data_IF_972547021340
#
_entry.id   IF_972547021340
#
_cell.length_a   1.000
_cell.length_b   1.000
_cell.length_c   1.000
_cell.angle_alpha   90.00
_cell.angle_beta   90.00
_cell.angle_gamma   90.00
#
_symmetry.space_group_name_H-M   'P 1'
#
loop_
_entity.id
_entity.type
_entity.pdbx_description
1 polymer ?
#
# COMPACT_ATOMS: atom_id res chain seq x y z
N UNK A 1 10.63 -9.79 34.46
CA UNK A 1 11.34 -9.24 33.86
C UNK A 1 11.59 -7.52 34.44
N UNK A 2 12.44 -7.40 34.75
CA UNK A 2 13.01 -5.96 35.82
C UNK A 2 11.73 -4.74 35.19
N UNK A 3 11.02 -4.10 36.25
CA UNK A 3 10.56 -2.34 35.84
C UNK A 3 11.71 -1.67 35.30
N UNK A 4 12.62 -1.72 36.17
CA UNK A 4 13.60 -1.19 35.83
C UNK A 4 14.14 -1.19 33.98
N UNK A 5 14.49 -2.60 33.65
CA UNK A 5 14.71 -2.59 32.16
C UNK A 5 13.38 -2.50 31.79
N UNK A 6 12.32 -2.19 31.49
CA UNK A 6 11.27 -1.74 30.97
C UNK A 6 11.50 -0.52 30.73
N UNK A 7 11.35 0.33 31.94
CA UNK A 7 11.30 1.78 31.55
C UNK A 7 12.75 1.91 30.88
N UNK A 8 13.63 1.47 31.33
CA UNK A 8 15.04 2.00 30.30
C UNK A 8 14.96 1.70 29.04
N UNK A 9 13.80 0.64 28.77
CA UNK A 9 13.73 -0.03 26.82
C UNK A 9 12.68 1.73 26.25
N UNK A 10 12.27 2.20 27.44
CA UNK A 10 10.89 3.06 27.00
C UNK A 10 11.81 4.27 27.12
N UNK A 11 12.80 4.72 27.48
CA UNK A 11 13.35 5.77 27.91
C UNK A 11 14.56 5.68 27.00
N UNK A 12 14.26 5.40 25.67
CA UNK A 12 15.29 5.90 24.43
C UNK A 12 14.55 7.33 24.73
N UNK A 13 14.90 8.52 25.22
CA UNK A 13 14.69 9.94 24.54
C UNK A 13 14.87 9.86 22.98
N UNK A 14 14.05 10.04 22.49
CA UNK A 14 14.17 10.71 21.14
C UNK A 14 15.36 11.56 21.02
N UNK A 15 16.60 11.53 20.31
CA UNK A 15 17.57 12.75 20.39
C UNK A 15 16.49 13.67 19.71
N UNK A 16 16.45 14.69 20.21
CA UNK A 16 15.91 15.74 19.19
C UNK A 16 16.71 15.98 18.22
N UNK A 17 15.74 15.78 17.11
CA UNK A 17 16.14 15.65 15.47
C UNK A 17 16.92 16.69 15.16
N UNK A 18 17.86 16.76 14.93
CA UNK A 18 18.88 17.90 14.63
C UNK A 18 17.70 18.74 13.55
N UNK A 19 17.86 20.14 13.85
CA UNK A 19 17.15 20.85 12.56
C UNK A 19 17.40 21.36 11.21
N UNK A 20 18.56 21.10 11.17
CA UNK A 20 18.93 21.13 9.70
C UNK A 20 18.54 20.65 8.78
N UNK A 21 18.74 20.91 7.31
CA UNK A 21 18.22 20.09 6.31
C UNK A 21 19.07 18.92 6.06
N UNK A 22 18.60 17.97 5.65
CA UNK A 22 19.67 17.01 4.89
C UNK A 22 20.48 17.12 3.96
N UNK A 23 21.76 16.94 4.05
CA UNK A 23 22.70 17.35 2.92
C UNK A 23 21.99 16.89 1.22
N UNK A 24 21.23 15.56 1.78
CA UNK A 24 20.65 14.81 0.47
C UNK A 24 19.45 14.88 0.61
N UNK A 25 18.73 15.52 -0.62
CA UNK A 25 17.40 15.48 -1.09
C UNK A 25 16.92 14.14 -1.23
N UNK A 26 15.51 13.91 -0.52
CA UNK A 26 14.38 13.02 -1.22
C UNK A 26 13.99 13.95 -2.36
N UNK A 27 14.24 12.90 -4.10
CA UNK A 27 13.74 13.38 -5.31
C UNK A 27 12.84 13.53 -5.93
N UNK A 28 11.96 12.15 -6.01
CA UNK A 28 10.56 11.27 -5.95
C UNK A 28 10.45 10.49 -4.94
N UNK A 29 9.68 9.85 -5.40
CA UNK A 29 8.87 8.59 -4.85
C UNK A 29 9.48 7.15 -5.86
N UNK A 30 9.68 6.31 -5.21
CA UNK A 30 10.38 5.14 -6.14
C UNK A 30 9.09 3.66 -6.35
N UNK A 31 9.16 3.40 -5.30
CA UNK A 31 8.02 2.20 -5.34
C UNK A 31 7.57 1.72 -3.74
N UNK A 32 6.74 1.00 -3.81
CA UNK A 32 6.57 0.45 -2.80
C UNK A 32 6.87 -1.36 -2.45
N UNK A 33 7.26 -1.83 -1.41
CA UNK A 33 6.81 -3.06 -1.64
C UNK A 33 5.86 -3.60 -1.12
N UNK A 34 5.24 -4.30 -1.35
CA UNK A 34 3.72 -5.25 -1.08
C UNK A 34 4.50 -6.67 -0.69
N UNK A 35 4.43 -6.99 0.27
CA UNK A 35 4.44 -8.70 1.24
C UNK A 35 3.21 -9.36 0.36
N UNK A 36 3.82 -10.37 -0.23
CA UNK A 36 2.29 -11.39 -0.49
C UNK A 36 2.68 -12.78 -0.43
N UNK A 37 1.80 -14.06 -0.36
CA UNK A 37 1.87 -15.21 0.27
C UNK A 37 1.78 -16.00 -0.83
N UNK A 38 1.33 -15.84 -2.34
CA UNK A 38 1.23 -16.42 -3.42
C UNK A 38 1.92 -15.56 -5.09
N UNK A 39 3.10 -16.05 -5.19
CA UNK A 39 3.35 -15.35 -6.87
C UNK A 39 2.49 -14.93 -7.95
N UNK A 40 1.93 -16.19 -7.98
CA UNK A 40 1.02 -15.87 -9.04
C UNK A 40 -0.51 -15.52 -8.93
N UNK A 41 -1.00 -15.78 -7.77
CA UNK A 41 -2.27 -14.90 -7.36
C UNK A 41 -1.88 -13.29 -7.08
N UNK A 42 -1.05 -13.03 -6.93
CA UNK A 42 -0.74 -12.10 -6.76
C UNK A 42 -0.60 -11.30 -7.83
N UNK A 43 0.35 -11.35 -9.25
CA UNK A 43 0.88 -11.07 -10.26
C UNK A 43 -0.35 -11.23 -11.02
N UNK A 44 -1.43 -12.03 -11.42
CA UNK A 44 -3.10 -12.22 -11.52
C UNK A 44 -3.64 -11.02 -11.47
N UNK A 45 -3.74 -10.80 -10.09
CA UNK A 45 -4.47 -9.36 -9.33
C UNK A 45 -3.95 -7.72 -9.65
N UNK A 46 -2.62 -7.96 -9.59
CA UNK A 46 -1.91 -6.40 -9.50
C UNK A 46 -1.95 -6.59 -11.63
N UNK A 47 -2.25 -7.36 -12.34
CA UNK A 47 -2.35 -7.21 -14.03
C UNK A 47 -3.40 -6.63 -14.34
N UNK A 48 -4.21 -7.57 -13.22
CA UNK A 48 -6.06 -6.91 -13.21
C UNK A 48 -5.71 -5.41 -13.37
N UNK A 49 -5.06 -5.02 -12.54
CA UNK A 49 -4.95 -3.83 -12.34
C UNK A 49 -4.26 -2.92 -13.06
N UNK A 50 -3.83 -3.42 -14.16
CA UNK A 50 -2.98 -2.51 -15.27
C UNK A 50 -1.39 -2.64 -15.32
N UNK A 51 -1.25 -3.14 -14.02
CA UNK A 51 0.52 -3.57 -13.94
C UNK A 51 0.68 -4.61 -14.45
N UNK A 52 2.46 -4.60 -15.52
CA UNK A 52 2.86 -5.90 -15.92
C UNK A 52 4.02 -5.99 -15.20
N UNK A 53 4.48 -7.24 -14.88
CA UNK A 53 5.88 -7.50 -14.40
C UNK A 53 7.00 -7.02 -15.48
N UNK A 54 8.19 -6.12 -14.87
CA UNK A 54 9.23 -5.43 -15.79
C UNK A 54 10.51 -6.42 -15.28
N UNK A 55 10.69 -6.55 -14.18
CA UNK A 55 11.78 -7.24 -13.54
C UNK A 55 11.80 -8.04 -12.73
N UNK A 56 12.59 -9.03 -12.61
CA UNK A 56 12.53 -10.25 -11.72
C UNK A 56 13.88 -10.25 -10.91
N UNK A 57 13.58 -10.29 -9.21
CA UNK A 57 14.83 -10.42 -8.12
C UNK A 57 14.85 -11.63 -7.44
N UNK A 58 15.33 -12.42 -8.41
CA UNK A 58 14.99 -13.86 -7.43
C UNK A 58 15.97 -13.96 -6.00
N UNK A 59 16.99 -13.39 -5.86
CA UNK A 59 17.41 -13.32 -4.66
C UNK A 59 17.12 -12.90 -3.77
N UNK A 60 15.99 -11.83 -3.98
CA UNK A 60 15.22 -11.03 -2.53
C UNK A 60 13.51 -11.66 -3.03
N UNK A 61 13.71 -12.81 -4.09
CA UNK A 61 12.53 -13.14 -3.61
C UNK A 61 11.11 -12.43 -4.32
N UNK A 62 11.56 -11.21 -5.34
CA UNK A 62 10.60 -10.58 -5.20
C UNK A 62 10.64 -10.21 -7.58
N UNK A 63 9.81 -9.40 -7.17
CA UNK A 63 9.65 -8.84 -9.25
C UNK A 63 9.12 -7.31 -8.83
N UNK A 64 9.53 -6.79 -10.00
CA UNK A 64 8.54 -5.21 -10.26
C UNK A 64 7.65 -5.29 -11.03
N UNK A 65 6.23 -4.70 -10.87
CA UNK A 65 5.28 -4.26 -11.75
C UNK A 65 5.58 -2.89 -12.12
N UNK A 66 5.35 -2.50 -13.18
CA UNK A 66 5.16 -1.40 -13.67
C UNK A 66 3.82 -1.03 -14.69
N UNK A 67 2.97 -0.02 -14.34
CA UNK A 67 1.98 0.65 -15.18
C UNK A 67 2.02 1.03 -16.12
N UNK A 68 1.17 1.42 -17.57
CA UNK A 68 1.95 1.95 -18.78
C UNK A 68 2.59 3.62 -18.08
N UNK A 69 1.30 4.17 -16.93
CA UNK A 69 1.77 5.54 -17.02
C UNK A 69 3.29 5.71 -15.74
N UNK A 70 4.19 4.48 -15.83
CA UNK A 70 5.12 4.64 -15.17
C UNK A 70 4.82 4.25 -13.46
N UNK A 71 3.75 4.09 -12.74
CA UNK A 71 3.59 3.45 -11.75
C UNK A 71 4.45 2.33 -11.18
N UNK A 72 5.27 2.24 -10.28
CA UNK A 72 5.83 1.32 -10.23
C UNK A 72 6.05 0.57 -8.48
N UNK A 73 5.04 -0.58 -8.31
CA UNK A 73 5.34 -1.38 -6.80
C UNK A 73 6.31 -2.86 -7.50
N UNK A 74 6.81 -3.72 -6.50
CA UNK A 74 7.52 -4.40 -6.19
C UNK A 74 6.62 -5.15 -5.38
N UNK A 75 6.39 -6.61 -5.73
CA UNK A 75 5.71 -7.68 -4.98
C UNK A 75 6.92 -8.55 -4.38
N UNK A 76 6.25 -9.06 -3.23
CA UNK A 76 8.19 -9.97 -2.59
C UNK A 76 7.24 -10.90 -1.99
N UNK A 77 7.95 -12.43 -1.98
CA UNK A 77 7.29 -13.32 -2.52
C UNK A 77 7.07 -14.28 -1.00
N UNK A 78 7.43 -13.98 -0.08
CA UNK A 78 8.09 -15.06 0.76
C UNK A 78 7.21 -14.44 1.95
N UNK A 79 5.58 -14.06 1.96
CA UNK A 79 4.53 -13.99 2.82
C UNK A 79 4.12 -14.97 3.65
N UNK A 80 3.55 -15.60 4.35
CA UNK A 80 2.69 -16.73 5.32
C UNK A 80 1.76 -16.37 5.06
N UNK A 81 0.62 -16.87 4.28
CA UNK A 81 -0.95 -17.11 3.88
C UNK A 81 -1.29 -16.77 5.42
N UNK A 82 -2.21 -15.58 6.18
CA UNK A 82 -3.24 -16.39 6.83
C UNK A 82 -4.34 -16.06 6.51
N UNK A 83 -4.92 -17.00 7.21
CA UNK A 83 -6.40 -17.13 7.29
C UNK A 83 -7.29 -15.65 6.98
N UNK A 84 -8.64 -16.11 6.08
CA UNK A 84 -9.24 -14.78 5.83
C UNK A 84 -8.66 -14.13 5.02
N UNK A 85 -7.57 -13.75 4.70
CA UNK A 85 -6.63 -12.64 4.08
C UNK A 85 -6.39 -11.09 5.56
N UNK A 86 -6.91 -11.80 6.92
CA UNK A 86 -6.70 -10.99 7.66
C UNK A 86 -5.38 -9.46 7.83
N UNK A 87 -5.82 -8.69 7.96
CA UNK A 87 -4.79 -7.37 7.76
C UNK A 87 -4.35 -6.77 9.51
N UNK A 88 -3.57 -7.64 9.64
CA UNK A 88 -2.89 -6.86 11.30
C UNK A 88 -2.90 -5.77 11.59
N UNK A 89 -3.01 -4.68 10.44
CA UNK A 89 -2.64 -2.84 10.77
C UNK A 89 -4.46 -2.48 10.94
N UNK A 90 -5.28 -3.40 10.19
CA UNK A 90 -6.37 -2.48 9.65
C UNK A 90 -7.71 -3.41 10.42
N UNK A 91 -7.31 -4.76 10.81
CA UNK A 91 -8.29 -5.89 11.34
C UNK A 91 -8.45 -5.35 12.75
N UNK A 92 -7.26 -5.66 13.13
CA UNK A 92 -7.08 -5.81 14.54
C UNK A 92 -7.80 -4.57 15.56
N UNK A 93 -8.92 -4.90 16.76
CA UNK A 93 -8.84 -4.15 17.71
C UNK A 93 -7.84 -2.88 18.05
N UNK A 94 -6.25 -3.66 18.49
CA UNK A 94 -5.50 -2.31 18.92
C UNK A 94 -4.54 -2.17 17.56
N UNK A 95 -4.56 -0.61 17.19
CA UNK A 95 -3.89 -0.34 15.86
C UNK A 95 -2.64 -0.06 16.44
N UNK A 96 -1.45 -1.03 15.55
CA UNK A 96 -0.70 -0.85 15.71
C UNK A 96 0.04 0.22 14.90
N UNK A 97 1.65 0.32 15.21
CA UNK A 97 1.92 1.86 13.92
C UNK A 97 2.80 1.05 12.31
N UNK A 98 2.56 1.13 11.57
CA UNK A 98 2.82 0.39 10.35
C UNK A 98 2.48 1.37 9.04
N UNK A 99 2.94 1.06 8.01
CA UNK A 99 2.51 1.92 7.02
C UNK A 99 1.32 0.48 6.39
N UNK A 100 -0.14 1.96 6.40
CA UNK A 100 -1.31 1.28 6.14
C UNK A 100 -1.70 0.52 4.73
N UNK A 101 -1.29 1.70 3.63
CA UNK A 101 -1.88 1.28 2.66
C UNK A 101 -0.89 2.31 1.31
N UNK A 102 -0.59 1.76 0.33
CA UNK A 102 -0.36 2.80 -0.58
C UNK A 102 -1.59 3.34 -1.22
N UNK A 103 -2.01 4.55 -2.16
CA UNK A 103 -2.72 5.38 -2.44
C UNK A 103 -2.05 5.58 -3.81
N UNK A 104 -2.82 5.15 -4.80
CA UNK A 104 -2.53 5.76 -6.57
C UNK A 104 -3.84 6.83 -6.83
N UNK A 105 -3.51 7.97 -8.02
CA UNK A 105 -4.57 8.39 -8.58
C UNK A 105 -4.80 7.78 -9.77
N UNK A 106 -5.58 7.74 -9.86
CA UNK A 106 -6.46 7.10 -11.66
C UNK A 106 -7.05 8.69 -12.32
N UNK A 107 -7.56 8.28 -13.28
CA UNK A 107 -8.24 9.49 -14.22
C UNK A 107 -9.84 9.30 -13.88
N UNK A 108 -10.27 8.37 -13.65
CA UNK A 108 -11.73 7.58 -13.68
C UNK A 108 -12.31 6.67 -12.88
N UNK A 109 -12.42 7.00 -11.76
CA UNK A 109 -12.85 6.35 -10.52
C UNK A 109 -14.05 5.24 -10.83
N UNK A 110 -15.00 6.36 -11.78
CA UNK A 110 -16.22 4.87 -11.95
C UNK A 110 -15.90 4.31 -12.93
N UNK A 111 -14.83 4.43 -13.82
CA UNK A 111 -14.64 3.41 -14.90
C UNK A 111 -13.92 1.99 -14.16
N UNK A 112 -13.13 2.47 -13.28
CA UNK A 112 -12.30 1.24 -12.49
C UNK A 112 -13.24 0.74 -11.34
N UNK A 113 -14.33 1.19 -10.98
CA UNK A 113 -15.44 0.41 -10.46
C UNK A 113 -16.21 0.18 -10.56
N UNK A 114 -16.42 -0.05 -12.22
CA UNK A 114 -17.48 -1.08 -13.17
C UNK A 114 -16.22 -2.13 -13.11
N UNK A 115 -15.15 -2.19 -13.61
CA UNK A 115 -13.56 -2.94 -13.95
C UNK A 115 -13.48 -3.95 -13.00
N UNK A 116 -13.59 -3.16 -11.80
CA UNK A 116 -13.65 -3.89 -10.65
C UNK A 116 -14.54 -4.71 -10.37
N UNK A 117 -15.78 -4.52 -10.43
CA UNK A 117 -16.97 -5.51 -10.60
C UNK A 117 -16.83 -6.57 -11.62
N UNK A 118 -16.61 -6.07 -12.55
CA UNK A 118 -16.07 -7.39 -13.53
C UNK A 118 -15.59 -8.18 -13.71
N UNK A 119 -14.07 -7.92 -12.84
CA UNK A 119 -13.12 -8.92 -12.20
C UNK A 119 -13.17 -9.54 -10.73
N UNK A 120 -14.15 -9.52 -10.31
CA UNK A 120 -14.95 -9.90 -9.15
C UNK A 120 -14.28 -9.46 -7.89
N UNK A 121 -13.85 -8.18 -8.13
CA UNK A 121 -12.62 -7.31 -6.65
C UNK A 121 -13.60 -6.89 -5.99
N UNK A 122 -13.63 -6.83 -4.83
CA UNK A 122 -14.70 -5.86 -3.59
C UNK A 122 -14.25 -5.07 -3.67
N UNK A 123 -15.24 -4.26 -3.78
CA UNK A 123 -14.71 -2.54 -3.11
C UNK A 123 -14.94 -2.39 -1.33
N UNK A 124 -13.94 -2.27 -0.71
CA UNK A 124 -14.12 -2.83 0.54
C UNK A 124 -14.43 -1.36 1.56
N UNK A 125 -14.23 0.14 0.90
CA UNK A 125 -14.55 1.12 0.83
C UNK A 125 -14.92 2.18 0.27
N UNK A 126 -15.87 3.50 0.09
CA UNK A 126 -16.54 4.14 -0.76
C UNK A 126 -16.89 3.44 -2.03
N UNK A 127 -17.03 3.98 -3.11
CA UNK A 127 -16.39 5.13 -3.39
C UNK A 127 -17.03 6.54 -2.45
N UNK A 128 -16.52 7.32 -1.80
CA UNK A 128 -16.71 8.66 -0.80
C UNK A 128 -15.82 9.28 -1.26
N UNK A 129 -15.85 11.22 -0.82
CA UNK A 129 -15.22 11.94 -1.22
C UNK A 129 -13.89 11.91 0.63
N UNK A 130 -12.80 12.42 0.12
CA UNK A 130 -11.70 12.65 1.39
C UNK A 130 -11.10 14.00 1.06
N UNK A 131 -11.38 14.86 1.85
CA UNK A 131 -11.38 15.92 1.68
C UNK A 131 -12.13 16.93 0.56
N UNK A 132 -11.67 17.61 0.37
CA UNK A 132 -12.65 18.81 -0.62
C UNK A 132 -12.08 18.63 -2.36
N UNK A 133 -11.24 17.78 -2.37
CA UNK A 133 -9.74 17.87 -3.78
C UNK A 133 -10.28 16.12 -4.49
N UNK A 134 -10.55 15.36 -3.42
CA UNK A 134 -10.76 13.95 -4.21
C UNK A 134 -11.83 13.14 -3.61
N UNK A 135 -12.18 12.10 -4.22
CA UNK A 135 -12.85 11.06 -4.43
C UNK A 135 -11.91 9.56 -4.24
N UNK A 136 -12.34 8.81 -3.22
CA UNK A 136 -11.26 7.77 -3.32
C UNK A 136 -12.47 6.36 -3.38
N UNK A 137 -12.19 5.32 -3.00
CA UNK A 137 -12.33 3.69 -2.66
C UNK A 137 -11.04 3.20 -2.40
N UNK A 138 -11.44 1.97 -2.16
CA UNK A 138 -10.63 1.16 -1.46
C UNK A 138 -10.82 -0.31 -1.49
N UNK A 139 -9.84 -1.09 -1.94
CA UNK A 139 -9.82 -2.74 -1.91
C UNK A 139 -8.82 -3.24 -1.18
N UNK A 140 -8.80 -4.71 -1.31
CA UNK A 140 -7.61 -5.47 -0.69
C UNK A 140 -7.40 -6.49 -1.63
N UNK A 141 -6.13 -6.82 -1.94
CA UNK A 141 -5.63 -7.69 -2.68
C UNK A 141 -5.70 -8.77 -2.08
N UNK A 142 -5.23 -10.18 -2.62
CA UNK A 142 -5.66 -11.23 -2.15
C UNK A 142 -5.17 -11.60 -0.48
N UNK A 143 -3.75 -11.08 -0.27
CA UNK A 143 -3.56 -11.66 1.40
C UNK A 143 -4.22 -10.19 2.25
N UNK A 144 -4.96 -9.59 1.93
CA UNK A 144 -5.63 -8.22 2.42
C UNK A 144 -5.06 -7.03 2.91
N UNK A 145 -3.76 -6.57 1.87
CA UNK A 145 -3.04 -5.48 1.65
C UNK A 145 -4.23 -5.00 0.79
N UNK A 146 -3.94 -3.62 1.70
CA UNK A 146 -4.95 -2.23 1.65
C UNK A 146 -4.45 -1.53 0.22
N UNK A 147 -5.51 -1.23 -0.41
CA UNK A 147 -4.84 -0.31 -2.04
C UNK A 147 -6.28 0.48 -2.13
N UNK A 148 -6.02 1.99 -1.96
CA UNK A 148 -6.45 3.19 -2.19
C UNK A 148 -6.41 3.61 -3.45
N UNK A 149 -7.32 4.03 -3.97
CA UNK A 149 -7.40 4.61 -5.37
C UNK A 149 -8.37 6.36 -5.30
N UNK A 150 -7.60 6.67 -6.03
CA UNK A 150 -7.98 8.16 -5.75
C UNK A 150 -8.35 9.01 -7.38
N UNK A 151 -9.74 9.66 -7.22
CA UNK A 151 -9.09 10.36 -8.51
C UNK A 151 -9.81 12.25 -7.71
N UNK A 152 -8.95 12.75 -8.18
CA UNK A 152 -8.77 14.07 -8.15
C UNK A 152 -10.19 15.01 -8.89
N UNK A 153 -10.60 15.41 -7.93
CA UNK A 153 -11.89 16.80 -8.44
C UNK A 153 -11.22 17.95 -8.37
N UNK A 154 -11.33 18.88 -9.60
CA UNK A 154 -11.38 20.10 -10.07
C UNK A 154 -11.92 20.84 -8.53
N UNK A 155 -11.09 20.92 -7.57
CA UNK A 155 -11.62 22.35 -6.79
C UNK A 155 -12.07 23.48 -7.51
N UNK A 156 -12.67 24.21 -7.23
CA UNK A 156 -13.07 25.60 -7.87
C UNK A 156 -11.62 26.40 -6.81
N UNK A 157 -10.86 26.80 -8.06
CA UNK A 157 -9.34 28.18 -7.56
C UNK A 157 -9.44 28.83 -6.85
#
# INVERSE_FOLDING_TARGET
MDQQKLERLMSTAVQPMNQQPSPARILSYDHIGIRVSDKNRAISFYQALGFMESAHFPRYEANEMLSPDGVRINLIFNGTRIPHAHNVLLDEPIKLPGMTHPAFIVDDLEALQRWLNEQGIMITEGPHPIGPRRVALFIRDPDGNVLEFNQLVEGDA
#
